data_IF_926188590737
#
_entry.id   IF_926188590737
#
_cell.length_a   1.000
_cell.length_b   1.000
_cell.length_c   1.000
_cell.angle_alpha   90.00
_cell.angle_beta   90.00
_cell.angle_gamma   90.00
#
_symmetry.space_group_name_H-M   'P 1'
#
loop_
_entity.id
_entity.type
_entity.pdbx_description
1 polymer ?
#
# COMPACT_ATOMS: atom_id res chain seq x y z
N UNK A 1 15.17 17.84 -26.22
CA UNK A 1 15.18 16.63 -25.63
C UNK A 1 13.95 16.25 -24.86
N UNK A 2 12.89 15.60 -25.19
CA UNK A 2 11.97 15.01 -24.55
C UNK A 2 12.18 13.63 -24.83
N UNK A 3 13.26 13.33 -23.56
CA UNK A 3 13.50 12.21 -23.29
C UNK A 3 12.16 11.31 -22.92
N UNK A 4 12.01 10.41 -23.42
CA UNK A 4 11.23 8.80 -23.58
C UNK A 4 11.46 8.80 -21.80
N UNK A 5 10.33 9.30 -20.71
CA UNK A 5 10.93 8.71 -19.44
C UNK A 5 9.60 7.48 -19.13
N UNK A 6 10.34 7.17 -18.50
CA UNK A 6 9.16 5.76 -18.39
C UNK A 6 8.91 5.85 -16.93
N UNK A 7 7.94 5.67 -16.96
CA UNK A 7 6.75 6.03 -15.88
C UNK A 7 6.98 4.63 -14.98
N UNK A 8 7.42 4.78 -13.58
CA UNK A 8 7.14 3.34 -13.00
C UNK A 8 5.81 3.74 -11.47
N UNK A 9 5.27 2.83 -12.02
CA UNK A 9 4.32 2.32 -10.80
C UNK A 9 4.46 1.44 -9.63
N UNK A 10 4.48 1.63 -8.15
CA UNK A 10 4.72 0.89 -7.35
C UNK A 10 3.56 0.00 -7.09
N UNK A 11 3.32 -1.03 -7.31
CA UNK A 11 1.82 -1.97 -6.58
C UNK A 11 2.18 -2.24 -5.57
N UNK A 12 1.58 -2.04 -4.13
CA UNK A 12 1.63 -3.15 -3.44
C UNK A 12 0.43 -3.35 -2.98
N UNK A 13 0.27 -5.04 -2.88
CA UNK A 13 -0.21 -6.00 -2.92
C UNK A 13 -0.66 -5.85 -1.17
N UNK A 14 -1.80 -5.52 -0.70
CA UNK A 14 -2.33 -6.00 0.36
C UNK A 14 -3.80 -6.49 0.90
N UNK A 15 -3.85 -7.60 1.97
CA UNK A 15 -4.95 -8.00 2.03
C UNK A 15 -5.00 -8.55 3.82
N UNK A 16 -6.30 -8.68 4.53
CA UNK A 16 -6.27 -9.08 5.67
C UNK A 16 -6.25 -10.29 5.90
N UNK A 17 -6.28 -11.26 5.40
CA UNK A 17 -6.38 -12.89 5.06
C UNK A 17 -4.88 -13.23 5.57
N UNK A 18 -4.25 -12.76 6.41
CA UNK A 18 -3.11 -13.58 6.74
C UNK A 18 -2.97 -14.67 8.00
N UNK A 19 -2.24 -16.01 7.60
CA UNK A 19 -2.63 -17.49 8.21
C UNK A 19 -2.02 -17.12 9.84
N UNK A 20 -0.55 -16.57 9.66
CA UNK A 20 0.79 -16.72 10.48
C UNK A 20 0.71 -15.71 11.59
N UNK A 21 -0.07 -14.25 10.68
CA UNK A 21 -0.24 -13.10 11.86
C UNK A 21 -1.35 -12.26 11.16
N UNK A 22 -2.82 -12.83 11.60
CA UNK A 22 -3.65 -11.90 11.31
C UNK A 22 -4.13 -11.10 10.81
N UNK A 23 -4.42 -10.57 10.00
CA UNK A 23 -4.73 -8.79 10.03
C UNK A 23 -3.25 -7.62 9.97
N UNK A 24 -2.12 -8.60 9.66
CA UNK A 24 -1.01 -8.06 9.80
C UNK A 24 -0.75 -6.33 9.04
N UNK A 25 -0.99 -6.64 8.13
CA UNK A 25 -1.09 -4.92 7.28
C UNK A 25 -1.90 -3.82 7.68
N UNK A 26 -2.77 -4.09 8.78
CA UNK A 26 -3.35 -3.22 9.83
C UNK A 26 -3.36 -2.87 11.02
N UNK A 27 -2.27 -3.64 11.39
CA UNK A 27 -1.44 -3.57 12.65
C UNK A 27 -0.66 -2.94 12.88
N UNK A 28 -0.88 -1.71 14.50
CA UNK A 28 -0.04 -0.82 14.69
C UNK A 28 1.46 -0.97 14.62
N UNK A 29 1.76 -0.18 13.90
CA UNK A 29 3.14 0.11 14.28
C UNK A 29 3.85 1.58 14.67
N UNK A 30 4.26 2.13 15.98
CA UNK A 30 4.03 3.48 16.32
C UNK A 30 2.55 4.11 16.12
N UNK A 31 2.77 5.56 15.21
CA UNK A 31 1.64 6.13 14.69
C UNK A 31 1.09 5.77 13.74
N UNK A 32 1.53 4.98 12.59
CA UNK A 32 0.58 4.13 11.70
C UNK A 32 0.49 2.45 11.55
N UNK A 33 -0.40 2.05 10.94
CA UNK A 33 -0.41 0.44 10.61
C UNK A 33 0.91 0.49 9.66
N UNK A 34 1.07 -1.06 9.54
CA UNK A 34 1.96 -1.42 8.53
C UNK A 34 1.84 -1.38 7.07
N UNK A 35 0.87 -1.01 6.78
CA UNK A 35 0.56 -0.75 5.58
C UNK A 35 0.99 0.70 5.27
N UNK A 36 0.47 1.86 6.20
CA UNK A 36 0.79 3.57 5.73
C UNK A 36 2.32 3.63 6.00
N UNK A 37 3.02 2.54 6.78
CA UNK A 37 4.38 2.64 6.32
C UNK A 37 4.82 2.43 5.03
N UNK A 38 4.70 1.60 4.56
CA UNK A 38 4.78 0.91 3.12
C UNK A 38 4.33 1.82 1.94
N UNK A 39 3.19 2.00 2.31
CA UNK A 39 2.53 3.46 1.23
C UNK A 39 3.25 4.79 1.41
N UNK A 40 3.75 4.78 2.45
CA UNK A 40 4.69 6.38 2.84
C UNK A 40 6.09 6.21 2.03
N UNK A 41 6.66 4.80 2.22
CA UNK A 41 7.80 4.75 1.99
C UNK A 41 7.95 4.70 -0.10
N UNK A 42 7.10 4.11 -0.25
CA UNK A 42 6.06 3.93 -1.65
C UNK A 42 6.70 5.51 -2.08
N UNK A 43 5.72 6.30 -1.52
CA UNK A 43 4.99 7.68 -1.47
C UNK A 43 6.71 8.49 -2.34
N UNK A 44 7.33 8.54 -0.84
CA UNK A 44 8.70 8.90 -0.87
C UNK A 44 10.08 8.59 -2.04
N UNK A 45 9.92 7.68 -2.79
CA UNK A 45 10.64 7.19 -3.41
C UNK A 45 10.68 8.22 -4.71
N UNK A 46 12.00 8.86 -5.35
CA UNK A 46 12.44 9.68 -6.39
C UNK A 46 11.84 8.99 -7.78
N UNK A 47 11.60 8.08 -8.04
CA UNK A 47 11.86 7.20 -9.43
C UNK A 47 10.76 6.20 -8.85
N UNK A 48 9.16 6.93 -8.45
CA UNK A 48 8.52 6.51 -8.66
C UNK A 48 7.15 7.45 -8.49
N UNK A 49 6.36 7.55 -9.58
CA UNK A 49 5.27 7.88 -9.98
C UNK A 49 3.86 7.78 -9.80
N UNK A 50 3.69 6.87 -9.19
CA UNK A 50 2.38 6.35 -9.05
C UNK A 50 2.86 5.16 -7.85
N UNK A 51 1.60 5.37 -6.70
CA UNK A 51 1.94 4.43 -5.71
C UNK A 51 0.23 3.93 -5.84
N UNK A 52 0.04 2.60 -5.50
CA UNK A 52 -1.54 1.93 -6.11
C UNK A 52 -1.63 0.64 -4.76
N UNK A 53 -2.32 0.75 -4.28
CA UNK A 53 -2.38 -0.37 -3.07
C UNK A 53 -3.99 -1.56 -3.87
N UNK A 54 -3.17 -2.68 -3.99
CA UNK A 54 -4.02 -3.61 -4.55
C UNK A 54 -4.67 -4.46 -3.65
N UNK A 55 -6.24 -4.25 -3.63
CA UNK A 55 -6.59 -5.25 -2.37
C UNK A 55 -7.86 -6.11 -3.29
N UNK A 56 -8.13 -7.41 -2.60
CA UNK A 56 -9.07 -8.06 -3.04
C UNK A 56 -10.80 -7.48 -2.98
N UNK A 57 -11.47 -7.80 -3.49
CA UNK A 57 -12.96 -7.47 -3.58
C UNK A 57 -13.69 -7.91 -1.95
N UNK A 58 -12.95 -9.07 -1.41
CA UNK A 58 -13.80 -9.44 -0.34
C UNK A 58 -13.78 -8.48 1.12
N UNK A 59 -15.25 -8.49 1.27
CA UNK A 59 -15.81 -7.48 2.52
C UNK A 59 -14.69 -6.99 3.95
N UNK A 60 -13.96 -8.54 3.88
CA UNK A 60 -12.36 -8.31 5.11
C UNK A 60 -11.85 -7.07 4.49
N UNK A 61 -11.46 -6.66 3.46
CA UNK A 61 -10.24 -6.27 2.97
C UNK A 61 -10.64 -4.86 2.87
N UNK A 62 -12.40 -4.23 2.89
CA UNK A 62 -12.93 -3.02 3.27
C UNK A 62 -11.96 -2.19 4.09
N UNK A 63 -11.54 -2.48 5.00
CA UNK A 63 -10.45 -1.99 5.92
C UNK A 63 -9.54 -1.53 5.32
N UNK A 64 -8.45 -1.84 4.40
CA UNK A 64 -7.76 -1.72 3.51
C UNK A 64 -7.87 -0.60 2.77
N UNK A 65 -8.88 -0.26 2.19
CA UNK A 65 -9.32 0.99 1.63
C UNK A 65 -9.51 2.21 2.58
N UNK A 66 -10.47 1.90 3.80
CA UNK A 66 -10.12 2.87 4.64
C UNK A 66 -9.10 3.10 5.15
N UNK A 67 -7.92 2.49 4.96
CA UNK A 67 -6.74 2.44 5.59
C UNK A 67 -6.10 3.21 4.37
N UNK A 68 -6.20 3.09 3.52
CA UNK A 68 -5.53 4.26 2.28
C UNK A 68 -6.29 5.75 2.37
N UNK A 69 -7.07 5.57 3.12
CA UNK A 69 -8.61 6.84 2.46
C UNK A 69 -8.19 7.63 3.89
N UNK A 70 -7.54 7.37 4.88
CA UNK A 70 -6.82 8.18 6.04
C UNK A 70 -5.95 9.20 5.37
#
# INVERSE_FOLDING_TARGET
MDGDHVSAVAVIQARVGSTRLPGKVLLPLADRSILAWVVRAASAAHNVDRVVVATTTEPADDAIVAECER
#
